data_IF_764099630628
#
_entry.id   IF_764099630628
#
_cell.length_a   1.000
_cell.length_b   1.000
_cell.length_c   1.000
_cell.angle_alpha   90.00
_cell.angle_beta   90.00
_cell.angle_gamma   90.00
#
_symmetry.space_group_name_H-M   'P 1'
#
loop_
_entity.id
_entity.type
_entity.pdbx_description
1 polymer ?
#
# COMPACT_ATOMS: atom_id res chain seq x y z
N UNK A 1 -2.97 -25.37 -7.02
CA UNK A 1 -3.49 -25.11 -6.12
C UNK A 1 -3.51 -24.62 -4.78
N UNK A 2 -4.19 -23.31 -5.21
CA UNK A 2 -4.51 -22.05 -3.86
C UNK A 2 -5.74 -21.86 -4.18
N UNK A 3 -7.18 -22.36 -3.56
CA UNK A 3 -7.88 -22.42 -2.88
C UNK A 3 -7.88 -21.74 -1.87
N UNK A 4 -7.38 -20.06 -1.68
CA UNK A 4 -7.53 -19.36 -0.57
C UNK A 4 -7.85 -18.31 -0.84
N UNK A 5 -9.35 -18.16 -1.05
CA UNK A 5 -10.25 -17.06 -1.14
C UNK A 5 -10.30 -16.38 0.12
N UNK A 6 -9.34 -15.30 0.33
CA UNK A 6 -9.80 -14.21 1.41
C UNK A 6 -10.69 -13.92 1.46
N UNK A 7 -11.52 -13.34 2.60
CA UNK A 7 -12.83 -13.54 2.63
C UNK A 7 -13.16 -11.74 2.15
N UNK A 8 -13.33 -11.50 1.14
CA UNK A 8 -13.00 -10.01 0.57
C UNK A 8 -14.82 -9.86 0.90
N UNK A 9 -15.28 -9.86 1.76
CA UNK A 9 -16.37 -8.87 2.04
C UNK A 9 -16.02 -7.68 2.71
N UNK A 10 -17.16 -6.65 2.40
CA UNK A 10 -17.06 -5.45 2.84
C UNK A 10 -17.01 -5.28 4.31
N UNK A 11 -17.64 -4.16 5.07
CA UNK A 11 -18.17 -3.63 6.21
C UNK A 11 -19.28 -4.23 6.57
N UNK A 12 -20.16 -4.61 4.94
CA UNK A 12 -21.84 -4.82 5.00
C UNK A 12 -22.07 -5.94 4.64
N UNK A 13 -20.79 -7.01 4.64
CA UNK A 13 -20.78 -8.67 4.06
C UNK A 13 -20.93 -8.87 2.73
N UNK A 14 -20.96 -7.84 1.70
CA UNK A 14 -20.75 -7.83 0.20
C UNK A 14 -19.44 -8.33 0.38
N UNK A 15 -19.29 -9.46 -0.75
CA UNK A 15 -17.92 -9.62 -1.97
C UNK A 15 -18.16 -8.45 -2.59
N UNK A 16 -16.74 -7.92 -3.38
CA UNK A 16 -16.10 -6.77 -3.88
C UNK A 16 -15.33 -7.47 -5.09
N UNK A 17 -15.96 -7.57 -6.37
CA UNK A 17 -15.28 -8.20 -6.91
C UNK A 17 -14.07 -7.02 -7.48
N UNK A 18 -12.98 -7.27 -7.43
CA UNK A 18 -12.18 -6.55 -8.33
C UNK A 18 -11.19 -6.40 -6.86
N UNK A 19 -11.26 -7.18 -5.53
CA UNK A 19 -10.56 -7.07 -4.21
C UNK A 19 -9.70 -7.55 -4.07
N UNK A 20 -9.84 -8.49 -4.76
CA UNK A 20 -8.27 -9.31 -4.55
C UNK A 20 -7.46 -8.95 -5.95
N UNK A 21 -5.76 -9.76 -5.60
CA UNK A 21 -4.71 -9.18 -6.74
C UNK A 21 -5.10 -10.13 -7.50
N UNK A 22 -5.76 -11.86 -7.66
CA UNK A 22 -6.01 -12.43 -8.30
C UNK A 22 -7.12 -11.91 -9.15
N UNK A 23 -8.17 -11.28 -8.61
CA UNK A 23 -9.14 -11.28 -9.61
C UNK A 23 -8.38 -9.88 -10.39
N UNK A 24 -8.02 -8.53 -9.76
CA UNK A 24 -7.12 -7.19 -11.14
C UNK A 24 -6.07 -7.99 -11.86
N UNK A 25 -5.55 -9.67 -11.45
CA UNK A 25 -5.13 -10.44 -12.83
C UNK A 25 -5.51 -10.47 -13.77
N UNK A 26 -6.85 -11.26 -13.58
CA UNK A 26 -7.64 -11.65 -14.21
C UNK A 26 -8.80 -10.15 -15.28
N UNK A 27 -8.73 -9.23 -14.40
CA UNK A 27 -9.34 -8.19 -14.96
C UNK A 27 -8.19 -7.57 -15.95
N UNK A 28 -7.17 -7.15 -15.68
CA UNK A 28 -6.42 -6.93 -16.85
C UNK A 28 -6.26 -7.61 -17.92
N UNK A 29 -6.13 -9.41 -17.53
CA UNK A 29 -6.16 -9.76 -18.84
C UNK A 29 -7.36 -9.91 -19.53
N UNK A 30 -8.34 -9.76 -18.70
CA UNK A 30 -9.81 -9.58 -20.11
C UNK A 30 -9.64 -8.40 -20.42
N UNK A 31 -8.82 -7.25 -20.14
CA UNK A 31 -8.81 -5.58 -20.54
C UNK A 31 -7.92 -6.36 -21.90
N UNK A 32 -7.04 -6.22 -21.72
CA UNK A 32 -6.08 -6.87 -22.92
C UNK A 32 -5.38 -5.45 -23.36
N UNK A 33 -4.45 -4.62 -22.10
CA UNK A 33 -4.13 -3.16 -22.74
C UNK A 33 -3.39 -3.41 -21.71
N UNK A 34 -1.65 -3.11 -22.60
CA UNK A 34 -0.51 -2.81 -21.44
C UNK A 34 -0.30 -1.30 -20.78
N UNK A 35 -1.33 -0.41 -21.23
CA UNK A 35 -1.66 0.75 -20.20
C UNK A 35 -2.36 0.59 -19.13
N UNK A 36 -2.89 -0.83 -18.55
CA UNK A 36 -3.52 -1.05 -17.58
C UNK A 36 -2.58 -1.73 -16.57
N UNK A 37 -2.50 -1.53 -15.34
CA UNK A 37 -2.03 -2.49 -14.13
C UNK A 37 -2.74 -1.94 -12.46
N UNK A 38 -1.99 -2.57 -12.05
CA UNK A 38 -2.79 -2.41 -10.60
C UNK A 38 -2.52 -1.16 -9.74
N UNK A 39 -3.09 -0.79 -8.95
CA UNK A 39 -2.85 0.20 -7.77
C UNK A 39 -3.12 -0.18 -6.44
N UNK A 40 -1.66 0.02 -6.12
CA UNK A 40 -2.14 -1.27 -4.62
C UNK A 40 -1.94 -0.32 -3.44
N UNK A 41 -3.24 -0.51 -2.67
CA UNK A 41 -3.43 0.25 -1.38
C UNK A 41 -3.12 -0.35 -0.44
N UNK A 42 -1.60 -0.18 0.18
CA UNK A 42 -0.92 -1.21 1.41
C UNK A 42 -2.12 -1.06 2.46
N UNK A 43 -2.51 -0.22 2.75
CA UNK A 43 -3.81 -0.09 3.87
C UNK A 43 -4.36 -1.02 3.78
N UNK A 44 -5.80 -0.82 2.54
CA UNK A 44 -6.46 -1.92 2.56
C UNK A 44 -5.87 -3.38 2.47
N UNK A 45 -4.83 -3.74 1.51
CA UNK A 45 -4.35 -4.97 1.85
C UNK A 45 -4.06 -5.68 2.91
N UNK A 46 -3.65 -4.58 4.05
CA UNK A 46 -3.06 -4.86 5.44
C UNK A 46 -4.30 -5.32 6.36
N UNK A 47 -5.19 -4.32 6.08
CA UNK A 47 -6.80 -4.82 6.77
C UNK A 47 -7.64 -6.14 6.10
N UNK A 48 -7.06 -6.32 4.89
CA UNK A 48 -7.37 -8.17 4.56
C UNK A 48 -6.55 -8.95 4.68
N UNK A 49 -5.66 -8.97 5.64
CA UNK A 49 -4.32 -9.67 6.17
C UNK A 49 -3.27 -9.87 5.27
N UNK A 50 -2.99 -9.16 4.23
CA UNK A 50 -1.64 -9.09 3.47
C UNK A 50 -0.46 -8.84 4.16
N UNK A 51 0.19 -9.33 4.14
CA UNK A 51 1.84 -8.30 4.32
C UNK A 51 2.38 -7.40 3.11
N UNK A 52 2.64 -6.72 3.52
CA UNK A 52 2.56 -5.69 2.23
C UNK A 52 3.92 -6.15 1.34
N UNK A 53 5.03 -7.01 1.71
CA UNK A 53 5.78 -7.46 0.66
C UNK A 53 5.43 -8.79 -0.52
N UNK A 54 4.29 -9.32 0.74
CA UNK A 54 3.35 -10.51 -0.28
C UNK A 54 2.28 -10.10 -1.13
N UNK A 55 2.01 -8.86 -0.58
CA UNK A 55 1.03 -8.11 -1.96
C UNK A 55 1.88 -7.53 -2.82
N UNK A 56 3.18 -6.78 -2.49
CA UNK A 56 3.49 -6.20 -3.76
C UNK A 56 3.85 -7.29 -5.07
N UNK A 57 4.96 -8.56 -4.32
CA UNK A 57 5.25 -9.72 -5.35
C UNK A 57 4.12 -10.72 -6.24
N UNK A 58 3.13 -10.56 -5.33
CA UNK A 58 2.10 -11.09 -5.76
C UNK A 58 1.46 -9.67 -7.40
N UNK A 59 1.56 -8.61 -7.21
CA UNK A 59 1.08 -7.44 -7.95
C UNK A 59 2.15 -7.85 -9.13
N UNK A 60 3.68 -7.94 -9.20
CA UNK A 60 4.31 -8.36 -9.44
C UNK A 60 5.09 -6.91 -10.91
N UNK A 61 5.52 -7.00 -12.11
CA UNK A 61 5.56 -5.96 -12.92
C UNK A 61 4.01 -5.07 -13.10
N UNK A 62 2.95 -6.04 -12.94
CA UNK A 62 1.42 -5.23 -13.01
C UNK A 62 1.01 -3.95 -11.93
N UNK A 63 2.42 -3.54 -11.15
CA UNK A 63 2.23 -2.91 -9.92
C UNK A 63 2.74 -1.77 -10.78
N UNK A 64 2.05 -0.41 -10.82
CA UNK A 64 1.63 0.78 -11.66
C UNK A 64 1.68 1.98 -10.93
N UNK A 65 1.05 1.38 -9.32
CA UNK A 65 0.39 3.17 -8.81
C UNK A 65 0.76 2.16 -7.01
N UNK A 66 0.88 2.90 -6.32
CA UNK A 66 0.68 2.97 -4.80
C UNK A 66 -0.08 3.50 -4.50
N UNK A 67 -0.83 3.46 -3.55
CA UNK A 67 -1.30 4.46 -1.85
C UNK A 67 -0.97 4.04 -0.91
N UNK A 68 -0.29 5.07 -0.69
CA UNK A 68 0.85 4.95 0.39
C UNK A 68 -0.03 5.18 1.83
N UNK A 69 -0.05 4.78 3.08
CA UNK A 69 -1.00 4.68 4.23
C UNK A 69 -0.69 3.68 5.52
N UNK A 70 -0.76 4.13 6.32
CA UNK A 70 -0.39 2.67 7.40
C UNK A 70 -1.34 2.46 8.63
N UNK A 71 -2.32 1.49 9.49
CA UNK A 71 -3.12 1.39 9.88
C UNK A 71 -2.77 0.02 10.63
N UNK A 72 -3.41 -0.30 11.82
CA UNK A 72 -3.41 -1.32 12.74
C UNK A 72 -3.67 -3.01 12.57
N UNK A 73 -3.88 -3.00 11.12
CA UNK A 73 -4.94 -4.07 10.68
C UNK A 73 -6.06 -4.10 11.08
N UNK A 74 -6.72 -3.83 11.41
CA UNK A 74 -8.26 -3.54 12.05
C UNK A 74 -9.58 -2.66 11.50
N UNK A 75 -8.85 -2.08 11.16
CA UNK A 75 -9.26 -0.67 9.60
C UNK A 75 -8.88 0.32 8.67
N UNK A 76 -9.16 0.79 8.05
CA UNK A 76 -8.43 2.08 7.06
C UNK A 76 -8.37 3.16 7.89
N UNK A 77 -7.16 2.95 7.80
CA UNK A 77 -6.89 4.08 9.26
C UNK A 77 -5.93 5.38 8.75
N UNK A 78 -5.39 5.33 7.47
CA UNK A 78 -4.85 6.69 7.25
C UNK A 78 -3.86 7.35 7.73
N UNK A 79 -3.44 6.22 8.27
CA UNK A 79 -1.97 6.78 9.33
C UNK A 79 -0.56 7.12 8.31
N UNK A 80 -0.10 8.20 8.76
CA UNK A 80 1.59 8.35 7.78
C UNK A 80 2.38 7.63 8.17
N UNK A 81 3.18 6.70 7.17
CA UNK A 81 4.23 5.76 7.76
C UNK A 81 4.62 5.65 8.84
N UNK A 82 4.50 3.75 9.43
CA UNK A 82 5.37 4.25 10.56
C UNK A 82 4.71 3.97 11.99
N UNK A 83 3.31 4.83 11.44
CA UNK A 83 2.60 4.80 12.71
C UNK A 83 1.31 3.61 13.13
N UNK A 84 1.71 3.18 11.83
CA UNK A 84 0.90 1.12 12.17
C UNK A 84 1.55 0.56 12.73
N UNK A 85 1.34 -0.60 11.79
CA UNK A 85 1.69 -2.09 12.31
C UNK A 85 2.22 -2.73 10.98
N UNK A 86 2.34 -2.30 9.95
CA UNK A 86 2.78 -2.67 8.81
C UNK A 86 4.21 -2.40 8.16
N UNK A 87 4.59 -3.78 7.80
CA UNK A 87 5.86 -4.01 8.01
C UNK A 87 6.98 -2.88 6.98
N UNK A 88 7.42 -1.84 7.03
CA UNK A 88 7.87 -0.85 6.10
C UNK A 88 8.99 -1.68 5.23
N UNK A 89 9.99 -2.19 6.21
CA UNK A 89 11.25 -2.58 5.77
C UNK A 89 11.04 -3.69 4.90
N UNK A 90 10.19 -5.01 4.98
CA UNK A 90 10.29 -5.65 4.41
C UNK A 90 9.40 -5.45 2.73
N UNK A 91 8.69 -4.59 3.19
CA UNK A 91 7.59 -3.57 2.28
C UNK A 91 8.17 -3.17 0.98
N UNK A 92 9.20 -2.35 1.54
CA UNK A 92 9.94 -1.58 0.84
C UNK A 92 11.13 -2.40 0.11
N UNK A 93 11.87 -2.90 0.69
CA UNK A 93 12.70 -4.54 -0.49
C UNK A 93 12.03 -5.03 -1.22
N UNK A 94 10.75 -5.12 -1.04
CA UNK A 94 9.96 -6.04 -2.11
C UNK A 94 9.27 -5.22 -3.22
N UNK A 95 9.44 -3.84 -3.33
CA UNK A 95 9.02 -2.37 -4.00
C UNK A 95 11.11 -2.98 -4.99
N UNK A 96 11.63 -2.87 -4.14
CA UNK A 96 13.42 -2.75 -4.89
C UNK A 96 13.30 -4.16 -5.79
N UNK A 97 12.59 -5.20 -5.25
CA UNK A 97 12.93 -6.49 -5.87
C UNK A 97 12.08 -6.48 -6.63
N UNK A 98 11.17 -6.11 -7.41
CA UNK A 98 10.16 -6.18 -8.22
C UNK A 98 10.33 -4.97 -9.61
N UNK A 99 11.38 -3.93 -9.16
CA UNK A 99 11.89 -2.86 -9.60
C UNK A 99 10.33 -2.11 -10.11
N UNK A 100 9.81 -1.74 -8.77
CA UNK A 100 8.87 -1.15 -9.07
C UNK A 100 9.29 1.00 -9.11
N UNK A 101 9.55 1.58 -10.31
CA UNK A 101 9.89 3.11 -9.92
C UNK A 101 8.59 3.92 -10.31
N UNK A 102 7.26 3.65 -9.88
CA UNK A 102 6.73 4.52 -9.95
C UNK A 102 6.45 5.37 -8.47
N UNK A 103 5.16 6.48 -8.58
CA UNK A 103 5.09 7.13 -7.51
C UNK A 103 4.87 6.57 -6.12
N UNK A 104 5.97 6.81 -4.87
CA UNK A 104 5.23 6.32 -3.68
C UNK A 104 4.17 7.09 -2.87
N UNK A 105 3.40 7.20 -3.29
CA UNK A 105 1.80 8.31 -3.44
C UNK A 105 1.33 7.91 -1.75
N UNK A 106 1.56 9.11 -1.22
CA UNK A 106 1.04 9.21 0.40
C UNK A 106 -0.60 9.30 0.31
N UNK A 107 -1.20 8.68 0.82
CA UNK A 107 -2.69 8.84 0.63
C UNK A 107 -3.15 8.61 2.20
N UNK A 108 -2.49 9.93 3.39
CA UNK A 108 -2.80 10.50 4.29
C UNK A 108 -4.03 11.86 3.83
N UNK A 109 -4.91 11.88 5.66
CA UNK A 109 -5.63 13.31 5.27
C UNK A 109 -4.76 14.61 5.38
N UNK A 110 -3.68 14.86 5.36
CA UNK A 110 -2.84 15.28 5.62
C UNK A 110 -3.03 16.70 6.47
N UNK A 111 -3.03 15.95 7.37
CA UNK A 111 -3.05 16.68 8.97
C UNK A 111 -4.02 17.86 8.84
N UNK A 112 -5.12 17.37 8.88
CA UNK A 112 -5.95 18.48 8.63
C UNK A 112 -6.56 19.17 10.24
N UNK A 113 -7.67 20.08 10.48
CA UNK A 113 -8.16 20.79 11.71
C UNK A 113 -7.00 21.62 12.71
N UNK A 114 -5.69 21.77 11.71
CA UNK A 114 -4.72 22.37 12.20
C UNK A 114 -4.68 23.90 11.04
N UNK A 115 -4.02 25.13 12.68
CA UNK A 115 -3.29 26.12 11.80
C UNK A 115 -1.80 25.67 11.02
N UNK A 116 -2.03 26.64 9.78
CA UNK A 116 -1.10 26.48 8.14
C UNK A 116 0.18 26.47 8.77
N UNK A 117 0.55 26.70 9.75
CA UNK A 117 1.79 26.60 10.64
C UNK A 117 2.22 25.45 11.21
N UNK A 118 0.98 24.70 11.90
CA UNK A 118 1.29 23.69 12.33
C UNK A 118 0.55 22.23 11.66
N UNK A 119 0.52 22.25 10.63
CA UNK A 119 -0.07 21.25 9.39
C UNK A 119 2.01 20.95 8.68
N UNK A 120 2.11 22.26 8.55
CA UNK A 120 3.34 22.13 7.73
C UNK A 120 4.67 21.54 8.75
N UNK A 121 4.52 21.78 10.26
CA UNK A 121 5.79 20.90 10.77
C UNK A 121 5.49 19.60 10.97
N UNK A 122 3.75 19.41 11.00
CA UNK A 122 3.38 17.70 10.57
C UNK A 122 3.61 17.12 9.21
N UNK A 123 3.51 17.83 7.96
CA UNK A 123 3.79 17.24 6.82
C UNK A 123 5.67 17.16 7.17
N UNK A 124 6.71 18.16 7.61
CA UNK A 124 7.79 18.00 7.37
C UNK A 124 8.19 16.64 8.29
N UNK A 125 7.80 16.16 9.07
CA UNK A 125 7.68 15.20 10.10
C UNK A 125 7.53 14.11 9.11
N UNK A 126 6.16 13.62 8.33
CA UNK A 126 6.12 12.95 7.39
C UNK A 126 7.35 13.18 6.20
N UNK A 127 7.55 14.07 6.01
CA UNK A 127 8.54 14.15 4.90
C UNK A 127 9.57 13.14 4.93
N UNK A 128 10.24 13.90 6.44
CA UNK A 128 11.65 12.94 7.16
C UNK A 128 11.54 11.94 6.92
N UNK A 129 10.25 11.05 7.86
CA UNK A 129 9.86 9.85 7.66
C UNK A 129 9.71 9.30 6.43
N UNK A 130 8.85 9.40 5.53
CA UNK A 130 9.07 8.72 4.11
C UNK A 130 10.84 8.91 3.88
N UNK A 131 11.40 9.74 3.71
CA UNK A 131 13.15 10.19 3.40
C UNK A 131 13.67 9.15 3.24
N UNK A 132 13.69 9.32 5.25
CA UNK A 132 14.10 8.22 5.96
C UNK A 132 13.95 6.56 5.42
N UNK A 133 12.77 5.89 5.40
CA UNK A 133 12.19 5.14 4.85
C UNK A 133 12.77 4.38 3.61
N UNK A 134 12.49 5.66 2.58
CA UNK A 134 13.00 5.09 1.02
C UNK A 134 14.80 5.02 0.79
N UNK A 135 15.47 5.45 2.04
CA UNK A 135 16.92 5.40 1.90
C UNK A 135 17.44 4.06 1.71
N UNK A 136 18.54 3.94 0.96
CA UNK A 136 19.00 2.26 0.59
C UNK A 136 19.65 2.27 1.79
N UNK A 137 20.48 2.86 2.34
CA UNK A 137 21.29 2.90 3.32
C UNK A 137 21.09 2.50 4.46
N UNK A 138 19.44 1.77 5.15
CA UNK A 138 19.23 1.60 6.01
C UNK A 138 18.96 -0.06 6.47
N UNK A 139 19.79 -0.91 5.36
CA UNK A 139 19.92 -2.11 5.44
C UNK A 139 21.19 -2.44 6.12
N UNK A 140 21.09 -2.41 7.48
CA UNK A 140 22.27 -3.19 8.62
C UNK A 140 22.36 -2.36 9.96
N UNK A 141 21.08 -2.96 10.55
CA UNK A 141 20.98 -3.04 11.94
C UNK A 141 20.07 -3.98 12.38
#
# INVERSE_FOLDING_TARGET
MTDGARDCRSAMGQRRYGATIEELHTLIDGIGRSNVGICLDVGHAHVQGYEMAEAVRQCGERLIATHIQDNDGTRDGHLAPTRGTINWRVGIAALREIGYHGLFNLEIPGERGLPAHLTLKRLEGVLATTRWLLDPEQGDA
#
